data_IF_681612525599
#
_entry.id   IF_681612525599
#
_cell.length_a   1.000
_cell.length_b   1.000
_cell.length_c   1.000
_cell.angle_alpha   90.00
_cell.angle_beta   90.00
_cell.angle_gamma   90.00
#
_symmetry.space_group_name_H-M   'P 1'
#
loop_
_entity.id
_entity.type
_entity.pdbx_description
1 polymer ?
2 non-polymer ?
3 non-polymer ?
4 water ?
#
# COMPACT_ATOMS: atom_id res chain seq x y z
N UNK A 29 -15.91 -19.56 -18.39
CA UNK A 29 -16.53 -19.41 -17.08
C UNK A 29 -15.73 -18.44 -16.20
N UNK A 30 -16.40 -17.88 -15.21
CA UNK A 30 -15.78 -16.92 -14.31
C UNK A 30 -14.82 -17.65 -13.33
N UNK A 31 -13.62 -17.10 -13.14
CA UNK A 31 -12.68 -17.74 -12.20
C UNK A 31 -13.14 -17.57 -10.75
N UNK A 32 -12.65 -18.42 -9.83
CA UNK A 32 -13.04 -18.29 -8.42
C UNK A 32 -12.75 -16.90 -7.91
N UNK A 33 -13.69 -16.32 -7.17
CA UNK A 33 -13.42 -15.04 -6.51
C UNK A 33 -14.19 -15.06 -5.20
N UNK A 34 -13.71 -14.28 -4.18
CA UNK A 34 -14.35 -14.25 -2.86
C UNK A 34 -15.73 -13.58 -2.88
N UNK A 35 -16.68 -14.13 -2.12
CA UNK A 35 -18.02 -13.56 -2.08
C UNK A 35 -18.32 -12.88 -0.76
N UNK A 36 -17.47 -13.16 0.23
CA UNK A 36 -17.58 -12.54 1.54
C UNK A 36 -16.16 -12.36 2.13
N UNK A 37 -16.04 -11.55 3.18
CA UNK A 37 -14.72 -11.14 3.65
C UNK A 37 -13.91 -12.37 4.14
N UNK A 38 -14.58 -13.39 4.68
CA UNK A 38 -13.81 -14.55 5.18
C UNK A 38 -13.24 -15.43 4.06
N UNK A 39 -13.77 -15.28 2.84
CA UNK A 39 -13.28 -16.03 1.68
C UNK A 39 -11.83 -15.69 1.33
N UNK A 40 -11.38 -14.55 1.83
CA UNK A 40 -10.00 -14.12 1.69
C UNK A 40 -9.03 -15.10 2.39
N UNK A 41 -9.54 -15.87 3.35
CA UNK A 41 -8.75 -16.94 3.99
C UNK A 41 -8.19 -17.92 2.93
N UNK A 42 -8.98 -18.21 1.90
CA UNK A 42 -8.57 -19.12 0.82
C UNK A 42 -7.59 -18.61 -0.24
N UNK A 43 -7.29 -17.33 -0.27
CA UNK A 43 -6.34 -16.84 -1.26
C UNK A 43 -5.18 -16.10 -0.65
N UNK A 44 -5.43 -15.46 0.48
CA UNK A 44 -4.45 -14.61 1.14
C UNK A 44 -3.18 -15.37 1.55
N UNK A 45 -3.24 -16.70 1.58
CA UNK A 45 -2.04 -17.52 1.84
C UNK A 45 -1.32 -18.06 0.57
N UNK A 46 -1.74 -17.62 -0.62
CA UNK A 46 -1.08 -18.02 -1.88
C UNK A 46 0.00 -16.99 -2.15
N UNK A 47 1.15 -17.15 -1.51
CA UNK A 47 2.20 -16.15 -1.65
C UNK A 47 3.61 -16.63 -1.91
N UNK A 48 4.43 -15.68 -2.35
CA UNK A 48 5.84 -15.89 -2.54
C UNK A 48 6.50 -15.28 -1.30
N UNK A 49 6.99 -16.14 -0.42
CA UNK A 49 7.64 -15.71 0.81
C UNK A 49 9.13 -15.44 0.66
N UNK A 50 9.72 -14.81 1.68
CA UNK A 50 11.13 -14.42 1.66
C UNK A 50 12.08 -15.61 1.50
N UNK A 51 13.18 -15.40 0.78
CA UNK A 51 14.17 -16.44 0.56
C UNK A 51 13.95 -17.20 -0.74
N UNK A 55 15.51 -13.86 -3.81
CA UNK A 55 15.88 -12.80 -2.89
C UNK A 55 17.36 -12.85 -2.55
N UNK A 56 18.17 -13.37 -3.48
CA UNK A 56 19.60 -13.54 -3.21
C UNK A 56 20.32 -12.23 -2.91
N UNK A 57 19.90 -11.17 -3.60
CA UNK A 57 20.49 -9.85 -3.44
C UNK A 57 19.85 -9.02 -2.33
N UNK A 58 18.89 -9.59 -1.61
CA UNK A 58 18.22 -8.85 -0.54
C UNK A 58 19.25 -8.59 0.57
N UNK A 59 19.17 -7.42 1.19
CA UNK A 59 20.17 -7.04 2.21
C UNK A 59 20.19 -7.94 3.45
N UNK A 60 19.09 -8.59 3.79
CA UNK A 60 19.12 -9.48 4.93
C UNK A 60 19.30 -10.95 4.59
N UNK A 61 19.61 -11.22 3.34
CA UNK A 61 19.69 -12.60 2.88
C UNK A 61 20.71 -13.50 3.58
N UNK A 62 21.85 -12.93 3.93
CA UNK A 62 22.89 -13.72 4.58
C UNK A 62 22.80 -13.61 6.09
N UNK A 63 21.75 -12.96 6.57
CA UNK A 63 21.57 -12.76 8.01
C UNK A 63 20.59 -13.79 8.54
N UNK A 64 21.11 -14.73 9.31
CA UNK A 64 20.31 -15.80 9.86
C UNK A 64 19.24 -15.37 10.87
N UNK A 65 19.59 -14.40 11.72
CA UNK A 65 18.62 -13.89 12.67
C UNK A 65 17.45 -13.25 11.89
N UNK A 66 17.79 -12.52 10.84
CA UNK A 66 16.76 -11.91 10.02
C UNK A 66 15.89 -12.95 9.33
N UNK A 67 16.50 -14.01 8.83
CA UNK A 67 15.75 -15.04 8.15
C UNK A 67 14.73 -15.69 9.08
N UNK A 68 15.15 -15.96 10.31
CA UNK A 68 14.26 -16.55 11.30
C UNK A 68 13.14 -15.59 11.63
N UNK A 69 13.47 -14.32 11.78
CA UNK A 69 12.49 -13.29 12.06
C UNK A 69 11.46 -13.19 10.93
N UNK A 70 11.91 -13.23 9.68
CA UNK A 70 10.96 -13.16 8.56
C UNK A 70 10.06 -14.37 8.52
N UNK A 71 10.59 -15.53 8.88
CA UNK A 71 9.77 -16.73 9.02
C UNK A 71 8.73 -16.54 10.10
N UNK A 72 9.13 -15.90 11.19
CA UNK A 72 8.20 -15.66 12.29
C UNK A 72 7.04 -14.82 11.73
N UNK A 73 7.35 -13.74 11.01
CA UNK A 73 6.27 -12.90 10.52
C UNK A 73 5.39 -13.62 9.51
N UNK A 74 6.02 -14.36 8.60
CA UNK A 74 5.30 -15.15 7.61
C UNK A 74 4.33 -16.12 8.24
N UNK A 75 4.74 -16.75 9.33
CA UNK A 75 3.89 -17.76 9.97
C UNK A 75 2.66 -17.13 10.63
N UNK A 76 2.84 -15.94 11.20
CA UNK A 76 1.73 -15.20 11.82
C UNK A 76 0.68 -14.92 10.76
N UNK A 77 1.12 -14.48 9.59
CA UNK A 77 0.19 -14.20 8.50
C UNK A 77 -0.48 -15.50 8.00
N UNK A 78 0.31 -16.54 7.79
CA UNK A 78 -0.25 -17.80 7.26
C UNK A 78 -1.29 -18.38 8.19
N UNK A 79 -1.10 -18.20 9.48
CA UNK A 79 -2.00 -18.82 10.47
C UNK A 79 -3.19 -17.95 10.86
N UNK A 80 -3.14 -16.67 10.47
CA UNK A 80 -4.25 -15.76 10.70
C UNK A 80 -5.48 -16.21 9.91
N UNK A 81 -6.63 -16.13 10.55
CA UNK A 81 -7.91 -16.37 9.87
C UNK A 81 -8.82 -15.20 10.14
N UNK A 82 -9.68 -14.86 9.18
CA UNK A 82 -10.59 -13.73 9.38
C UNK A 82 -11.42 -13.87 10.66
N UNK A 83 -11.52 -12.78 11.42
CA UNK A 83 -12.18 -12.81 12.70
C UNK A 83 -11.18 -12.79 13.86
N UNK A 84 -9.94 -13.23 13.59
CA UNK A 84 -8.87 -13.16 14.59
C UNK A 84 -8.49 -11.70 14.86
N UNK A 85 -8.16 -11.36 16.11
CA UNK A 85 -7.36 -10.14 16.28
C UNK A 85 -6.00 -10.32 15.58
N UNK A 86 -5.41 -9.29 14.98
CA UNK A 86 -4.14 -9.45 14.30
C UNK A 86 -3.06 -9.56 15.39
N UNK A 87 -2.27 -10.65 15.40
CA UNK A 87 -1.28 -10.80 16.48
C UNK A 87 -0.41 -9.55 16.67
N UNK A 88 -0.30 -9.10 17.91
CA UNK A 88 0.56 -7.96 18.21
C UNK A 88 2.01 -8.45 18.34
N UNK A 89 2.96 -7.63 17.90
CA UNK A 89 4.33 -8.09 17.81
C UNK A 89 5.17 -7.18 18.70
N UNK A 90 6.10 -7.74 19.47
CA UNK A 90 7.08 -6.90 20.14
C UNK A 90 8.23 -6.70 19.18
N UNK A 91 8.34 -5.51 18.61
CA UNK A 91 9.42 -5.21 17.66
C UNK A 91 10.75 -5.05 18.42
N UNK A 92 11.85 -5.42 17.77
CA UNK A 92 13.15 -5.32 18.44
C UNK A 92 13.65 -3.88 18.41
N UNK A 93 14.58 -3.58 19.30
CA UNK A 93 15.21 -2.26 19.35
C UNK A 93 15.77 -1.87 17.97
N UNK A 94 16.36 -2.83 17.28
CA UNK A 94 16.91 -2.62 15.95
C UNK A 94 15.80 -2.27 14.93
N UNK A 95 14.69 -2.99 15.02
CA UNK A 95 13.55 -2.72 14.13
C UNK A 95 12.96 -1.33 14.37
N UNK A 96 12.83 -0.97 15.64
CA UNK A 96 12.25 0.30 15.99
C UNK A 96 13.17 1.46 15.56
N UNK A 97 14.49 1.26 15.61
CA UNK A 97 15.42 2.30 15.15
C UNK A 97 15.32 2.50 13.64
N UNK A 98 15.16 1.40 12.90
CA UNK A 98 15.04 1.47 11.46
C UNK A 98 13.78 2.26 11.09
N UNK A 99 12.67 1.91 11.72
CA UNK A 99 11.42 2.67 11.60
C UNK A 99 11.66 4.14 11.90
N UNK A 100 12.32 4.43 13.02
CA UNK A 100 12.56 5.81 13.46
C UNK A 100 13.33 6.60 12.42
N UNK A 101 14.32 5.97 11.83
CA UNK A 101 15.13 6.65 10.82
C UNK A 101 14.28 7.05 9.61
N UNK A 102 13.54 6.08 9.07
CA UNK A 102 12.61 6.29 7.96
C UNK A 102 11.55 7.33 8.34
N UNK A 103 10.95 7.15 9.51
CA UNK A 103 9.86 8.02 9.99
C UNK A 103 10.31 9.48 10.12
N UNK A 104 11.48 9.68 10.69
CA UNK A 104 11.98 11.04 10.83
C UNK A 104 12.25 11.80 9.53
N UNK A 105 12.88 11.16 8.55
CA UNK A 105 13.13 11.83 7.26
C UNK A 105 11.87 12.12 6.45
N UNK A 106 10.96 11.15 6.38
CA UNK A 106 9.74 11.32 5.62
C UNK A 106 8.89 12.47 6.16
N UNK A 107 8.77 12.57 7.48
CA UNK A 107 7.99 13.62 8.16
C UNK A 107 8.52 15.03 7.87
N UNK A 108 9.81 15.14 7.64
CA UNK A 108 10.34 16.44 7.23
C UNK A 108 9.73 16.84 5.88
N UNK A 109 9.37 15.85 5.04
CA UNK A 109 8.94 16.11 3.66
C UNK A 109 7.42 16.22 3.49
N UNK A 110 6.67 15.44 4.28
CA UNK A 110 5.20 15.41 4.14
C UNK A 110 4.50 16.79 4.05
N UNK A 111 4.86 17.75 4.94
CA UNK A 111 4.14 19.04 4.91
C UNK A 111 4.17 19.75 3.56
N UNK A 112 5.25 19.57 2.81
CA UNK A 112 5.37 20.20 1.50
C UNK A 112 5.14 19.28 0.30
N UNK A 113 5.04 17.98 0.56
CA UNK A 113 4.92 16.98 -0.50
C UNK A 113 3.61 16.17 -0.51
N UNK A 114 3.09 15.85 0.66
CA UNK A 114 1.88 15.02 0.74
C UNK A 114 0.60 15.79 0.41
N UNK A 115 -0.43 15.08 -0.03
CA UNK A 115 -1.71 15.72 -0.31
C UNK A 115 -2.39 16.11 1.01
N UNK A 116 -3.37 17.01 0.91
CA UNK A 116 -4.06 17.52 2.09
C UNK A 116 -4.75 16.40 2.92
N UNK A 117 -5.33 15.43 2.24
CA UNK A 117 -5.99 14.31 2.90
C UNK A 117 -5.00 13.51 3.79
N UNK A 118 -3.80 13.29 3.27
CA UNK A 118 -2.77 12.58 4.03
C UNK A 118 -2.38 13.35 5.30
N UNK A 119 -2.13 14.64 5.13
CA UNK A 119 -1.77 15.49 6.26
C UNK A 119 -2.89 15.56 7.30
N UNK A 120 -4.13 15.51 6.85
CA UNK A 120 -5.24 15.58 7.78
C UNK A 120 -5.26 14.34 8.65
N UNK A 121 -5.06 13.18 8.03
CA UNK A 121 -5.23 11.91 8.75
C UNK A 121 -4.03 11.46 9.59
N UNK A 122 -2.83 11.81 9.17
CA UNK A 122 -1.64 11.37 9.89
C UNK A 122 -1.63 11.74 11.39
N UNK A 123 -2.01 12.99 11.76
CA UNK A 123 -2.03 13.30 13.19
C UNK A 123 -3.01 12.45 14.01
N UNK A 124 -4.13 12.07 13.40
CA UNK A 124 -5.10 11.19 14.04
C UNK A 124 -4.45 9.84 14.36
N UNK A 125 -3.64 9.35 13.43
CA UNK A 125 -2.92 8.09 13.60
C UNK A 125 -1.93 8.17 14.72
N UNK A 126 -1.27 9.32 14.83
CA UNK A 126 -0.33 9.49 15.91
C UNK A 126 -1.04 9.43 17.24
N UNK A 127 -2.15 10.14 17.34
CA UNK A 127 -2.89 10.18 18.59
C UNK A 127 -3.56 8.86 19.00
N UNK A 128 -4.20 8.19 18.04
CA UNK A 128 -4.89 6.93 18.35
C UNK A 128 -4.13 5.62 18.13
N UNK A 129 -3.14 5.60 17.24
CA UNK A 129 -2.43 4.36 16.93
C UNK A 129 -0.97 4.32 17.32
N UNK A 130 -0.50 5.34 18.03
CA UNK A 130 0.88 5.29 18.48
C UNK A 130 2.00 5.47 17.48
N UNK A 131 1.74 6.26 16.45
CA UNK A 131 2.75 6.55 15.47
C UNK A 131 3.71 7.53 16.14
N UNK A 132 4.94 7.08 16.34
CA UNK A 132 5.98 7.91 16.94
C UNK A 132 7.31 7.41 16.44
N UNK A 133 8.30 8.29 16.44
CA UNK A 133 9.66 7.89 16.09
C UNK A 133 10.12 6.63 16.87
N UNK A 134 9.64 6.47 18.09
CA UNK A 134 10.21 5.41 18.91
C UNK A 134 9.25 4.23 19.10
N UNK A 135 8.24 4.15 18.22
CA UNK A 135 7.24 3.10 18.36
C UNK A 135 6.64 2.73 17.00
N UNK A 136 6.72 1.45 16.66
CA UNK A 136 6.04 0.92 15.48
C UNK A 136 4.59 0.57 15.83
N UNK A 137 3.62 1.15 15.12
CA UNK A 137 2.21 0.86 15.38
C UNK A 137 1.85 -0.61 15.11
N UNK A 138 0.91 -1.15 15.87
CA UNK A 138 0.39 -2.51 15.69
C UNK A 138 -0.69 -2.51 14.60
N UNK A 139 -0.65 -3.51 13.73
CA UNK A 139 -1.62 -3.63 12.67
C UNK A 139 -3.02 -3.72 13.24
N UNK A 140 -3.16 -4.37 14.40
CA UNK A 140 -4.50 -4.53 14.98
C UNK A 140 -5.09 -3.17 15.35
N UNK A 141 -4.26 -2.28 15.91
CA UNK A 141 -4.76 -0.96 16.30
C UNK A 141 -5.13 -0.13 15.07
N UNK A 142 -4.27 -0.19 14.06
CA UNK A 142 -4.53 0.54 12.83
C UNK A 142 -5.78 -0.01 12.16
N UNK A 143 -5.95 -1.34 12.20
CA UNK A 143 -7.13 -1.92 11.62
C UNK A 143 -8.41 -1.40 12.30
N UNK A 144 -8.44 -1.36 13.63
CA UNK A 144 -9.60 -0.83 14.35
C UNK A 144 -9.88 0.64 14.05
N UNK A 145 -8.82 1.41 13.92
CA UNK A 145 -8.96 2.83 13.54
C UNK A 145 -9.64 2.95 12.16
N UNK A 146 -9.16 2.17 11.19
CA UNK A 146 -9.69 2.25 9.85
C UNK A 146 -11.11 1.71 9.79
N UNK A 147 -11.43 0.69 10.59
CA UNK A 147 -12.79 0.12 10.59
C UNK A 147 -13.80 1.18 11.01
N UNK A 148 -13.43 1.98 12.00
CA UNK A 148 -14.27 3.08 12.47
C UNK A 148 -14.41 4.19 11.42
N UNK A 149 -13.31 4.59 10.82
CA UNK A 149 -13.31 5.67 9.85
C UNK A 149 -13.94 5.41 8.49
N UNK A 150 -13.52 4.31 7.84
CA UNK A 150 -14.02 4.04 6.51
C UNK A 150 -14.50 2.61 6.30
N UNK A 151 -14.42 1.78 7.33
CA UNK A 151 -14.78 0.40 7.16
C UNK A 151 -13.63 -0.39 6.56
N UNK A 152 -12.50 0.24 6.31
CA UNK A 152 -11.33 -0.54 5.87
C UNK A 152 -10.77 -1.32 7.05
N UNK A 153 -10.13 -2.44 6.74
CA UNK A 153 -9.50 -3.28 7.73
C UNK A 153 -8.23 -3.86 7.16
N UNK A 154 -7.37 -4.35 8.05
CA UNK A 154 -6.09 -4.90 7.65
C UNK A 154 -6.11 -6.44 7.83
N UNK A 155 -5.43 -7.12 6.92
CA UNK A 155 -5.13 -8.52 7.06
C UNK A 155 -3.64 -8.70 6.87
N UNK A 156 -2.96 -9.35 7.83
CA UNK A 156 -1.51 -9.50 7.64
C UNK A 156 -1.22 -10.43 6.47
N UNK A 157 -0.23 -10.09 5.64
CA UNK A 157 0.07 -10.95 4.50
C UNK A 157 1.53 -11.42 4.55
N UNK A 158 1.72 -12.72 4.34
CA UNK A 158 3.04 -13.36 4.42
C UNK A 158 4.02 -12.91 3.37
N UNK A 159 3.54 -12.70 2.15
CA UNK A 159 4.39 -12.31 1.05
C UNK A 159 3.60 -11.71 -0.09
N UNK A 160 4.16 -11.79 -1.29
CA UNK A 160 3.49 -11.23 -2.46
C UNK A 160 2.31 -12.09 -2.91
N UNK A 161 1.18 -11.42 -3.10
CA UNK A 161 -0.03 -12.04 -3.61
C UNK A 161 -0.10 -11.79 -5.11
N UNK A 162 -0.91 -12.57 -5.82
CA UNK A 162 -1.18 -12.21 -7.21
C UNK A 162 -1.97 -10.91 -7.23
N UNK A 163 -1.89 -10.15 -8.33
CA UNK A 163 -2.71 -8.94 -8.50
C UNK A 163 -4.19 -9.23 -8.29
N UNK A 164 -4.66 -10.36 -8.81
CA UNK A 164 -6.05 -10.73 -8.67
C UNK A 164 -6.43 -10.90 -7.22
N UNK A 165 -5.63 -11.65 -6.46
CA UNK A 165 -5.95 -11.86 -5.06
C UNK A 165 -5.82 -10.54 -4.27
N UNK A 166 -4.77 -9.79 -4.54
CA UNK A 166 -4.58 -8.52 -3.83
C UNK A 166 -5.75 -7.57 -4.07
N UNK A 167 -6.12 -7.36 -5.33
CA UNK A 167 -7.29 -6.56 -5.63
C UNK A 167 -8.57 -7.08 -5.02
N UNK A 168 -8.73 -8.41 -4.95
CA UNK A 168 -9.98 -8.95 -4.46
C UNK A 168 -10.19 -8.54 -3.01
N UNK A 169 -9.12 -8.41 -2.23
CA UNK A 169 -9.30 -7.93 -0.87
C UNK A 169 -9.90 -6.53 -0.81
N UNK A 170 -9.49 -5.64 -1.71
CA UNK A 170 -10.02 -4.28 -1.75
C UNK A 170 -11.54 -4.28 -1.92
N UNK A 171 -12.08 -5.29 -2.60
CA UNK A 171 -13.55 -5.35 -2.80
C UNK A 171 -14.29 -5.43 -1.48
N UNK A 172 -13.64 -5.93 -0.44
CA UNK A 172 -14.23 -6.05 0.88
C UNK A 172 -13.65 -5.03 1.85
N UNK A 173 -12.99 -4.02 1.30
CA UNK A 173 -12.27 -3.03 2.12
C UNK A 173 -11.22 -3.67 3.02
N UNK A 174 -10.51 -4.64 2.46
CA UNK A 174 -9.40 -5.31 3.17
C UNK A 174 -8.09 -5.00 2.45
N UNK A 175 -7.15 -4.46 3.23
CA UNK A 175 -5.86 -4.18 2.68
C UNK A 175 -4.86 -5.19 3.25
N UNK A 176 -4.23 -5.96 2.36
CA UNK A 176 -3.25 -6.97 2.78
C UNK A 176 -1.96 -6.22 3.08
N UNK A 177 -1.50 -6.37 4.31
CA UNK A 177 -0.37 -5.60 4.85
C UNK A 177 0.76 -6.48 5.35
N UNK A 178 1.98 -6.17 4.91
CA UNK A 178 3.13 -6.87 5.46
C UNK A 178 3.35 -6.32 6.85
N UNK A 179 3.87 -7.17 7.72
CA UNK A 179 4.05 -6.87 9.13
C UNK A 179 5.54 -6.80 9.54
N UNK A 180 6.46 -7.26 8.69
CA UNK A 180 7.90 -7.27 9.02
C UNK A 180 8.53 -5.92 8.74
N UNK A 181 9.77 -5.75 9.18
CA UNK A 181 10.52 -4.52 8.95
C UNK A 181 11.69 -4.82 8.02
N UNK A 182 12.03 -3.87 7.16
CA UNK A 182 13.21 -4.00 6.31
C UNK A 182 14.45 -4.25 7.16
N UNK A 183 15.47 -4.87 6.55
CA UNK A 183 16.76 -5.14 7.21
C UNK A 183 17.42 -3.86 7.72
N UNK A 184 18.05 -3.91 8.88
CA UNK A 184 18.57 -2.67 9.47
C UNK A 184 19.77 -2.10 8.72
N UNK A 185 20.45 -2.94 7.95
CA UNK A 185 21.64 -2.50 7.20
C UNK A 185 21.33 -1.38 6.21
N UNK A 186 20.11 -1.33 5.69
CA UNK A 186 19.76 -0.29 4.74
C UNK A 186 18.35 0.26 4.98
N UNK A 187 18.22 1.26 5.86
CA UNK A 187 16.88 1.77 6.19
C UNK A 187 16.14 2.40 5.00
N UNK A 188 16.85 2.57 3.88
CA UNK A 188 16.30 3.19 2.68
C UNK A 188 15.98 2.22 1.55
N UNK A 189 15.90 0.93 1.87
CA UNK A 189 15.64 -0.12 0.89
C UNK A 189 14.14 -0.32 0.65
N UNK A 190 13.65 0.10 -0.51
CA UNK A 190 12.21 0.12 -0.76
C UNK A 190 11.57 -0.81 -1.82
N UNK A 191 12.37 -1.55 -2.63
CA UNK A 191 11.64 -2.25 -3.71
C UNK A 191 10.76 -3.40 -3.18
N UNK A 192 10.95 -3.76 -1.91
CA UNK A 192 10.10 -4.74 -1.26
C UNK A 192 9.25 -3.98 -0.26
N UNK A 193 7.93 -4.14 -0.33
CA UNK A 193 7.12 -3.43 0.66
C UNK A 193 7.36 -4.01 2.05
N UNK A 194 7.56 -3.18 3.07
CA UNK A 194 7.59 -3.69 4.45
C UNK A 194 6.53 -2.93 5.23
N UNK A 195 6.46 -3.15 6.55
CA UNK A 195 5.38 -2.59 7.33
C UNK A 195 5.53 -1.05 7.33
N UNK A 196 6.76 -0.53 7.34
CA UNK A 196 6.95 0.93 7.25
C UNK A 196 6.20 1.52 6.05
N UNK A 197 6.31 0.82 4.92
CA UNK A 197 5.62 1.25 3.67
C UNK A 197 4.10 1.23 3.86
N UNK A 198 3.61 0.18 4.49
CA UNK A 198 2.18 0.04 4.70
C UNK A 198 1.65 1.12 5.62
N UNK A 199 2.35 1.30 6.73
CA UNK A 199 1.84 2.14 7.80
C UNK A 199 1.98 3.61 7.47
N UNK A 200 3.09 3.99 6.84
CA UNK A 200 3.32 5.41 6.50
C UNK A 200 2.83 5.80 5.12
N UNK A 201 2.83 4.84 4.20
CA UNK A 201 2.38 5.10 2.86
C UNK A 201 0.90 4.90 2.58
N UNK A 202 0.37 3.73 2.94
CA UNK A 202 -1.04 3.42 2.67
C UNK A 202 -2.09 3.84 3.67
N UNK A 203 -1.80 3.65 4.94
CA UNK A 203 -2.83 3.80 5.98
C UNK A 203 -3.51 5.15 6.09
N UNK A 204 -2.75 6.27 6.02
CA UNK A 204 -3.40 7.57 6.16
C UNK A 204 -4.45 7.80 5.08
N UNK A 205 -4.18 7.42 3.84
CA UNK A 205 -5.18 7.55 2.79
C UNK A 205 -6.38 6.58 2.94
N UNK A 206 -6.15 5.34 3.37
CA UNK A 206 -7.27 4.43 3.57
C UNK A 206 -8.28 4.99 4.60
N UNK A 207 -7.86 5.93 5.43
CA UNK A 207 -8.75 6.52 6.45
C UNK A 207 -9.59 7.65 5.85
N UNK A 208 -9.36 7.96 4.57
CA UNK A 208 -10.15 8.99 3.87
C UNK A 208 -11.29 8.38 3.05
N UNK A 209 -12.55 8.72 3.37
CA UNK A 209 -13.72 8.17 2.67
C UNK A 209 -13.68 8.17 1.13
N UNK A 210 -13.35 9.30 0.50
CA UNK A 210 -13.29 9.34 -0.96
C UNK A 210 -12.25 8.37 -1.50
N UNK A 211 -11.12 8.29 -0.83
CA UNK A 211 -10.06 7.37 -1.25
C UNK A 211 -10.42 5.90 -1.02
N UNK A 212 -11.05 5.62 0.12
CA UNK A 212 -11.50 4.26 0.41
C UNK A 212 -12.52 3.78 -0.64
N UNK A 213 -13.42 4.68 -1.04
CA UNK A 213 -14.39 4.35 -2.06
C UNK A 213 -13.71 4.04 -3.40
N UNK A 214 -12.79 4.92 -3.82
CA UNK A 214 -11.98 4.73 -5.02
C UNK A 214 -11.30 3.35 -5.01
N UNK A 215 -10.61 3.03 -3.92
CA UNK A 215 -9.91 1.75 -3.79
C UNK A 215 -10.86 0.55 -3.86
N UNK A 216 -11.96 0.61 -3.11
CA UNK A 216 -12.90 -0.51 -3.10
C UNK A 216 -13.42 -0.75 -4.52
N UNK A 217 -13.62 0.33 -5.28
CA UNK A 217 -14.22 0.15 -6.60
C UNK A 217 -13.27 -0.48 -7.60
N UNK A 218 -11.96 -0.30 -7.41
CA UNK A 218 -10.99 -1.08 -8.18
C UNK A 218 -11.15 -2.57 -7.84
N UNK A 219 -11.20 -2.88 -6.55
CA UNK A 219 -11.39 -4.27 -6.10
C UNK A 219 -12.68 -4.89 -6.64
N UNK A 220 -13.78 -4.16 -6.51
CA UNK A 220 -15.07 -4.66 -6.99
C UNK A 220 -15.02 -4.94 -8.49
N UNK A 221 -14.42 -4.04 -9.26
CA UNK A 221 -14.32 -4.27 -10.69
C UNK A 221 -13.48 -5.50 -11.04
N UNK A 222 -12.50 -5.84 -10.21
CA UNK A 222 -11.60 -6.93 -10.52
C UNK A 222 -12.23 -8.31 -10.31
N UNK A 223 -13.30 -8.38 -9.52
CA UNK A 223 -13.82 -9.67 -9.05
C UNK A 223 -14.34 -10.53 -10.20
N UNK A 224 -13.68 -11.66 -10.42
CA UNK A 224 -14.03 -12.59 -11.49
C UNK A 224 -13.78 -12.03 -12.88
N UNK A 225 -13.01 -10.95 -12.97
CA UNK A 225 -12.75 -10.34 -14.27
C UNK A 225 -11.75 -11.14 -15.06
N UNK A 226 -11.65 -10.86 -16.36
CA UNK A 226 -10.65 -11.49 -17.22
C UNK A 226 -9.23 -11.16 -16.79
N UNK A 227 -8.27 -11.95 -17.28
CA UNK A 227 -6.86 -11.70 -16.96
C UNK A 227 -6.44 -10.34 -17.45
N UNK A 228 -6.90 -9.97 -18.65
CA UNK A 228 -6.53 -8.68 -19.23
C UNK A 228 -7.06 -7.53 -18.41
N UNK A 229 -8.33 -7.67 -18.00
CA UNK A 229 -8.99 -6.70 -17.14
C UNK A 229 -8.26 -6.55 -15.80
N UNK A 230 -7.89 -7.68 -15.21
CA UNK A 230 -7.14 -7.61 -13.94
C UNK A 230 -5.80 -6.91 -14.16
N UNK A 231 -5.12 -7.17 -15.28
CA UNK A 231 -3.85 -6.48 -15.53
C UNK A 231 -4.05 -4.98 -15.63
N UNK A 232 -5.09 -4.57 -16.36
CA UNK A 232 -5.36 -3.16 -16.57
C UNK A 232 -5.73 -2.46 -15.27
N UNK A 233 -6.59 -3.11 -14.48
CA UNK A 233 -6.96 -2.56 -13.17
C UNK A 233 -5.74 -2.48 -12.23
N UNK A 234 -4.89 -3.52 -12.25
CA UNK A 234 -3.71 -3.52 -11.38
C UNK A 234 -2.76 -2.39 -11.74
N UNK A 235 -2.69 -2.05 -13.02
CA UNK A 235 -1.81 -0.97 -13.44
C UNK A 235 -2.39 0.39 -13.08
N UNK A 236 -3.69 0.56 -13.23
CA UNK A 236 -4.36 1.77 -12.80
C UNK A 236 -4.18 1.97 -11.28
N UNK A 237 -4.36 0.89 -10.53
CA UNK A 237 -4.07 0.87 -9.09
C UNK A 237 -2.60 1.32 -8.82
N UNK A 238 -1.67 0.77 -9.58
CA UNK A 238 -0.26 1.07 -9.36
C UNK A 238 0.03 2.55 -9.48
N UNK A 239 -0.54 3.16 -10.52
CA UNK A 239 -0.27 4.57 -10.83
C UNK A 239 -1.22 5.54 -10.15
N UNK A 240 -2.03 5.03 -9.23
CA UNK A 240 -2.78 5.91 -8.34
C UNK A 240 -2.43 5.59 -6.90
N UNK A 241 -2.97 4.48 -6.39
CA UNK A 241 -2.75 4.09 -4.99
C UNK A 241 -1.27 3.98 -4.64
N UNK A 242 -0.43 3.50 -5.56
CA UNK A 242 0.98 3.33 -5.17
C UNK A 242 1.89 4.49 -5.62
N UNK A 243 1.62 5.09 -6.79
CA UNK A 243 2.51 6.17 -7.27
C UNK A 243 1.81 7.42 -7.81
N UNK A 244 0.58 7.66 -7.35
CA UNK A 244 -0.24 8.74 -7.87
C UNK A 244 0.18 10.12 -7.38
N UNK A 245 0.05 11.13 -8.24
CA UNK A 245 0.14 12.54 -7.86
C UNK A 245 -1.25 13.13 -8.01
N UNK A 246 -1.53 14.22 -7.30
CA UNK A 246 -2.77 14.94 -7.53
C UNK A 246 -2.49 16.41 -7.58
N UNK A 247 -3.41 17.15 -8.18
CA UNK A 247 -3.28 18.60 -8.24
C UNK A 247 -4.24 19.19 -7.22
N UNK A 248 -3.70 20.01 -6.33
CA UNK A 248 -4.50 20.60 -5.27
C UNK A 248 -4.20 22.07 -5.15
N UNK A 249 -5.20 22.90 -5.38
CA UNK A 249 -5.00 24.36 -5.38
C UNK A 249 -3.87 24.73 -6.33
N UNK A 250 -3.84 24.08 -7.50
CA UNK A 250 -2.87 24.40 -8.53
C UNK A 250 -1.46 23.86 -8.34
N UNK A 251 -1.20 23.24 -7.19
CA UNK A 251 0.10 22.64 -6.90
C UNK A 251 0.03 21.13 -7.03
N UNK A 252 1.16 20.49 -7.34
CA UNK A 252 1.23 19.03 -7.43
C UNK A 252 1.53 18.50 -6.05
N UNK A 253 0.72 17.54 -5.57
CA UNK A 253 1.10 16.79 -4.38
C UNK A 253 1.08 15.28 -4.59
N UNK A 254 1.53 14.55 -3.58
CA UNK A 254 1.67 13.11 -3.67
C UNK A 254 0.63 12.33 -2.88
N UNK A 255 0.02 11.31 -3.47
CA UNK A 255 -0.88 10.47 -2.67
C UNK A 255 -0.50 8.98 -2.79
N UNK A 256 0.39 8.65 -3.72
CA UNK A 256 0.83 7.26 -3.90
C UNK A 256 1.67 6.78 -2.72
N UNK A 257 1.29 5.64 -2.14
CA UNK A 257 1.94 5.02 -0.98
C UNK A 257 3.43 4.72 -1.21
N UNK A 258 3.75 4.27 -2.43
CA UNK A 258 5.10 3.93 -2.79
C UNK A 258 5.99 5.16 -2.75
N UNK A 259 5.44 6.31 -3.13
CA UNK A 259 6.20 7.57 -3.03
C UNK A 259 6.25 8.04 -1.58
N UNK A 260 5.13 7.95 -0.87
CA UNK A 260 5.07 8.46 0.49
C UNK A 260 5.96 7.70 1.49
N UNK A 261 6.38 6.48 1.15
CA UNK A 261 7.32 5.76 2.01
C UNK A 261 8.74 5.71 1.45
N UNK A 262 9.00 6.43 0.36
CA UNK A 262 10.32 6.41 -0.27
C UNK A 262 10.97 7.80 -0.26
N UNK A 263 11.94 8.01 0.63
CA UNK A 263 12.51 9.36 0.82
C UNK A 263 12.98 9.94 -0.52
N UNK A 264 13.79 9.20 -1.27
CA UNK A 264 14.35 9.79 -2.49
C UNK A 264 13.33 9.96 -3.62
N UNK A 265 12.41 9.02 -3.82
CA UNK A 265 11.51 9.20 -4.95
C UNK A 265 10.43 10.24 -4.65
N UNK A 266 10.07 10.36 -3.37
CA UNK A 266 9.14 11.40 -2.94
C UNK A 266 9.67 12.77 -3.34
N UNK A 267 10.96 12.99 -3.11
CA UNK A 267 11.60 14.22 -3.53
C UNK A 267 11.65 14.32 -5.05
N UNK A 268 12.05 13.23 -5.70
CA UNK A 268 12.18 13.23 -7.15
C UNK A 268 10.86 13.56 -7.85
N UNK A 269 9.77 12.96 -7.37
CA UNK A 269 8.48 13.15 -8.01
C UNK A 269 8.00 14.61 -8.04
N UNK A 270 8.25 15.37 -6.99
CA UNK A 270 7.81 16.77 -6.99
C UNK A 270 8.88 17.73 -7.51
N UNK A 271 10.05 17.20 -7.85
CA UNK A 271 11.10 18.02 -8.45
C UNK A 271 10.68 18.25 -9.90
N UNK A 272 11.28 19.23 -10.53
CA UNK A 272 11.02 19.51 -11.94
C UNK A 272 11.47 18.47 -12.94
N UNK A 273 12.34 17.57 -12.48
CA UNK A 273 12.92 16.51 -13.29
C UNK A 273 12.05 15.33 -13.66
N UNK A 274 10.90 15.18 -13.01
CA UNK A 274 10.02 14.07 -13.30
C UNK A 274 9.05 14.38 -14.43
N UNK A 275 8.71 13.33 -15.17
CA UNK A 275 7.76 13.40 -16.26
C UNK A 275 6.37 13.06 -15.71
N UNK A 276 5.41 13.93 -15.96
CA UNK A 276 4.05 13.75 -15.46
C UNK A 276 2.99 13.85 -16.57
N UNK A 277 1.95 13.04 -16.45
CA UNK A 277 0.85 12.97 -17.41
C UNK A 277 -0.46 12.92 -16.66
N UNK A 278 -1.57 13.31 -17.33
CA UNK A 278 -2.88 13.30 -16.68
C UNK A 278 -3.31 11.87 -16.43
N UNK A 279 -3.89 11.57 -15.28
CA UNK A 279 -4.47 10.24 -15.10
C UNK A 279 -5.60 10.03 -16.11
N UNK A 280 -5.51 8.97 -16.90
CA UNK A 280 -6.45 8.66 -17.96
C UNK A 280 -6.39 7.16 -18.16
N UNK A 281 -7.34 6.43 -17.53
CA UNK A 281 -7.25 4.96 -17.42
C UNK A 281 -6.90 4.24 -18.72
N UNK A 282 -7.53 4.60 -19.85
CA UNK A 282 -7.25 3.90 -21.09
C UNK A 282 -5.79 4.10 -21.57
N UNK A 283 -5.17 5.20 -21.15
CA UNK A 283 -3.74 5.39 -21.40
C UNK A 283 -2.88 4.82 -20.28
N UNK A 284 -3.23 5.17 -19.05
CA UNK A 284 -2.46 4.75 -17.89
C UNK A 284 -2.31 3.23 -17.78
N UNK A 285 -3.33 2.48 -18.20
CA UNK A 285 -3.30 1.04 -18.01
C UNK A 285 -2.25 0.34 -18.90
N UNK A 286 -1.71 1.05 -19.88
CA UNK A 286 -0.69 0.51 -20.77
C UNK A 286 0.73 0.74 -20.25
N UNK A 287 0.88 1.62 -19.27
CA UNK A 287 2.21 1.97 -18.77
C UNK A 287 2.88 0.87 -17.96
N UNK A 288 4.14 0.58 -18.26
CA UNK A 288 4.88 -0.43 -17.52
C UNK A 288 5.11 -0.03 -16.06
N UNK A 289 4.93 -0.99 -15.15
CA UNK A 289 5.12 -0.75 -13.73
C UNK A 289 6.54 -1.16 -13.33
N UNK A 290 7.35 -0.18 -12.88
CA UNK A 290 8.74 -0.45 -12.50
C UNK A 290 8.92 -0.62 -11.01
N UNK A 291 9.80 -1.55 -10.62
CA UNK A 291 10.04 -1.85 -9.20
C UNK A 291 11.45 -1.53 -8.66
N UNK A 292 12.47 -1.80 -9.45
CA UNK A 292 13.85 -1.57 -9.04
C UNK A 292 14.36 -0.15 -9.28
N UNK A 293 13.58 0.69 -9.94
CA UNK A 293 14.00 2.08 -10.16
C UNK A 293 12.85 3.05 -9.96
N UNK A 294 13.15 4.34 -9.97
CA UNK A 294 12.12 5.39 -10.01
C UNK A 294 11.20 5.08 -11.18
N UNK A 295 9.95 5.50 -11.08
CA UNK A 295 9.04 5.45 -12.21
C UNK A 295 9.58 6.27 -13.38
N UNK A 296 9.22 5.88 -14.59
CA UNK A 296 9.56 6.68 -15.77
C UNK A 296 8.61 7.86 -15.88
N UNK A 297 7.41 7.69 -15.37
CA UNK A 297 6.38 8.71 -15.50
C UNK A 297 5.43 8.61 -14.32
N UNK A 298 4.80 9.73 -13.95
CA UNK A 298 3.80 9.77 -12.90
C UNK A 298 2.50 10.32 -13.45
N UNK A 299 1.38 9.78 -12.99
CA UNK A 299 0.10 10.25 -13.46
C UNK A 299 -0.58 11.14 -12.43
N UNK A 300 -1.16 12.24 -12.91
CA UNK A 300 -1.76 13.22 -12.02
C UNK A 300 -3.27 13.14 -12.05
N UNK A 301 -3.89 12.85 -10.91
CA UNK A 301 -5.35 12.82 -10.84
C UNK A 301 -5.83 14.17 -10.36
N UNK A 302 -6.95 14.65 -10.89
CA UNK A 302 -7.54 15.90 -10.42
C UNK A 302 -7.95 15.86 -8.96
N UNK A 303 -8.55 14.74 -8.55
CA UNK A 303 -9.02 14.54 -7.18
C UNK A 303 -9.35 13.06 -7.05
N UNK A 304 -9.61 12.60 -5.83
CA UNK A 304 -9.99 11.19 -5.70
C UNK A 304 -11.37 10.98 -6.29
N UNK A 305 -12.24 11.95 -6.13
CA UNK A 305 -13.59 11.82 -6.69
C UNK A 305 -13.52 11.70 -8.22
N UNK A 306 -12.67 12.50 -8.85
CA UNK A 306 -12.53 12.46 -10.30
C UNK A 306 -11.86 11.17 -10.79
N UNK A 307 -10.81 10.72 -10.11
CA UNK A 307 -10.19 9.45 -10.48
C UNK A 307 -11.20 8.32 -10.42
N UNK A 308 -12.09 8.38 -9.42
CA UNK A 308 -13.16 7.41 -9.26
C UNK A 308 -14.11 7.46 -10.43
N UNK A 309 -14.48 8.66 -10.84
CA UNK A 309 -15.40 8.78 -11.99
C UNK A 309 -14.77 8.24 -13.26
N UNK A 310 -13.49 8.55 -13.45
CA UNK A 310 -12.78 8.08 -14.61
C UNK A 310 -12.69 6.57 -14.63
N UNK A 311 -12.43 5.95 -13.49
CA UNK A 311 -12.38 4.49 -13.47
C UNK A 311 -13.76 3.88 -13.79
N UNK A 312 -14.83 4.47 -13.28
CA UNK A 312 -16.18 4.00 -13.56
C UNK A 312 -16.44 3.93 -15.08
N UNK A 313 -16.07 5.00 -15.79
CA UNK A 313 -16.21 5.01 -17.24
C UNK A 313 -15.33 3.95 -17.85
N UNK A 314 -14.11 3.83 -17.34
CA UNK A 314 -13.17 2.86 -17.88
C UNK A 314 -13.59 1.38 -17.72
N UNK A 315 -14.07 1.03 -16.53
CA UNK A 315 -14.45 -0.33 -16.19
C UNK A 315 -15.62 -0.86 -17.04
N UNK A 316 -16.46 0.05 -17.50
CA UNK A 316 -17.56 -0.32 -18.41
C UNK A 316 -17.00 -0.95 -19.68
N UNK A 317 -15.92 -0.40 -20.19
CA UNK A 317 -15.26 -0.91 -21.39
C UNK A 317 -14.49 -2.23 -21.23
N UNK A 318 -14.20 -2.66 -20.01
CA UNK A 318 -13.50 -3.94 -19.88
C UNK A 318 -14.38 -5.04 -19.28
N UNK A 319 -15.68 -4.75 -19.22
CA UNK A 319 -16.74 -5.71 -18.85
C UNK A 319 -16.79 -6.25 -17.43
#
# INVERSE_FOLDING_TARGET
MKHHHHHHHGAAGTSLYKKAGENLYFQGSVPWFPKKISDLDHCANRVLMYGSELDADHPGFKDNVYRKRRKYFADLAMNYKHGDPIPKVEFTEEEIKTWGTVFQELNKLYPTHACREYLKNLPLLSKYCGYREDNIPQLEDVSNFLKERTGFSIRPVAGYLSPRDFLSGLAFRVFHCTQYVRHSSDPFYTPEPDTCHELLGHVPLLAEPSFAQFSQEIGLASLGASEEAVQKLATCYFFTVEFGLCKQDGQLRVFGAGLLSSISELKHALSGHAKVKPFDPKITCKQECLITTFQDVYFVSESFEDAKEKMREFTKTIKRPFGVKY
#
